data_IF_653207283694
#
_entry.id   IF_653207283694
#
_cell.length_a   1.000
_cell.length_b   1.000
_cell.length_c   1.000
_cell.angle_alpha   90.00
_cell.angle_beta   90.00
_cell.angle_gamma   90.00
#
_symmetry.space_group_name_H-M   'P 1'
#
loop_
_entity.id
_entity.type
_entity.pdbx_description
1 polymer ?
#
# COMPACT_ATOMS: atom_id res chain seq x y z
N UNK A 1 -5.42 -5.18 6.29
CA UNK A 1 -5.07 -4.57 4.80
C UNK A 1 -3.55 -4.84 4.57
N UNK A 2 -3.34 -5.08 3.22
CA UNK A 2 -1.73 -5.05 2.63
C UNK A 2 -1.87 -4.06 1.05
N UNK A 3 -1.16 -3.33 0.75
CA UNK A 3 -1.46 -2.98 -0.37
C UNK A 3 0.42 -3.35 -0.72
N UNK A 4 -0.01 -3.82 -2.05
CA UNK A 4 1.53 -4.00 -2.99
C UNK A 4 1.38 -3.97 -4.12
N UNK A 5 2.58 -3.33 -4.37
CA UNK A 5 2.71 -3.15 -6.12
C UNK A 5 3.41 -3.84 -6.78
N UNK A 6 3.13 -4.02 -8.28
CA UNK A 6 4.54 -4.83 -8.82
C UNK A 6 4.87 -4.31 -10.22
N UNK A 7 6.09 -3.57 -10.04
CA UNK A 7 6.58 -2.94 -11.18
C UNK A 7 6.54 -3.80 -12.24
N UNK A 8 7.16 -3.51 -13.76
CA UNK A 8 7.47 -4.07 -14.95
C UNK A 8 8.36 -4.77 -15.13
N UNK A 9 8.15 -6.14 -14.91
CA UNK A 9 9.74 -7.28 -15.06
C UNK A 9 9.98 -7.37 -13.53
N UNK A 10 9.77 -6.90 -12.13
CA UNK A 10 10.04 -7.22 -11.21
C UNK A 10 8.30 -8.10 -10.07
N UNK A 11 8.95 -8.57 -9.05
CA UNK A 11 8.08 -9.38 -7.87
C UNK A 11 7.14 -8.56 -7.62
N UNK A 12 6.55 -9.31 -7.15
CA UNK A 12 5.48 -8.45 -5.93
C UNK A 12 6.16 -8.01 -4.53
N UNK A 13 5.93 -6.43 -4.40
CA UNK A 13 6.36 -5.43 -3.36
C UNK A 13 5.55 -5.13 -2.46
N UNK A 14 5.64 -5.47 -0.80
CA UNK A 14 4.46 -5.03 0.19
C UNK A 14 5.22 -3.18 0.41
N UNK A 15 4.39 -2.41 0.06
CA UNK A 15 4.13 -1.01 0.63
C UNK A 15 3.92 -0.72 1.74
N UNK A 16 2.68 -1.03 2.47
CA UNK A 16 2.73 -1.03 3.89
C UNK A 16 1.05 -2.27 4.09
N UNK A 17 1.70 -2.32 5.24
CA UNK A 17 0.42 -3.39 6.08
C UNK A 17 -0.03 -2.56 6.56
N UNK A 18 -1.62 -2.49 7.20
CA UNK A 18 -2.36 -0.89 7.45
C UNK A 18 -3.64 -2.28 8.49
N UNK A 19 -3.82 -1.09 9.87
CA UNK A 19 -4.67 -2.25 11.11
C UNK A 19 -5.81 -1.10 11.25
N UNK A 20 -6.72 -1.48 11.52
CA UNK A 20 -7.74 -0.05 12.18
C UNK A 20 -7.23 -0.16 13.93
N UNK A 21 -6.50 -1.13 14.20
CA UNK A 21 -6.13 -0.97 15.63
C UNK A 21 -4.92 -0.41 16.02
N UNK A 22 -4.02 -0.25 15.08
CA UNK A 22 -2.65 0.21 15.06
C UNK A 22 -2.23 1.28 13.63
N UNK A 23 -1.46 1.40 13.84
CA UNK A 23 -0.52 2.88 12.83
C UNK A 23 -0.03 1.46 12.01
N UNK A 24 0.20 2.30 10.21
CA UNK A 24 0.58 1.36 9.50
C UNK A 24 1.65 1.45 9.16
N UNK A 25 2.28 -0.09 8.37
CA UNK A 25 4.15 -0.39 8.94
C UNK A 25 4.26 -0.15 7.47
N UNK A 26 4.99 0.62 7.19
CA UNK A 26 5.73 0.41 5.45
C UNK A 26 6.83 -0.48 5.27
N UNK A 27 6.59 -0.94 4.43
CA UNK A 27 7.95 -1.39 4.25
C UNK A 27 9.37 -0.45 3.77
N UNK A 28 10.37 -1.06 4.05
CA UNK A 28 11.74 -0.43 3.45
C UNK A 28 11.66 0.07 1.91
N UNK A 29 11.91 1.86 2.08
CA UNK A 29 12.02 2.76 0.90
C UNK A 29 10.46 2.99 0.51
N UNK A 30 9.32 2.88 1.30
CA UNK A 30 7.94 3.04 1.27
C UNK A 30 7.69 4.15 3.04
N UNK A 31 7.12 5.35 2.14
CA UNK A 31 6.64 6.21 3.40
C UNK A 31 5.22 6.92 3.30
N UNK A 32 4.51 6.94 4.10
CA UNK A 32 3.02 7.68 4.00
C UNK A 32 3.50 8.95 3.01
N UNK A 33 4.34 9.57 3.00
CA UNK A 33 4.49 11.04 2.47
C UNK A 33 3.89 10.85 0.87
N UNK A 34 4.70 9.40 0.22
CA UNK A 34 4.45 9.59 -0.86
C UNK A 34 2.77 8.24 -1.36
N UNK A 35 2.75 6.97 -0.45
CA UNK A 35 1.90 6.69 -0.59
C UNK A 35 0.76 6.70 0.79
N UNK A 36 0.07 7.40 0.96
CA UNK A 36 -1.04 7.83 1.95
C UNK A 36 -2.02 6.70 1.84
N UNK A 37 -2.26 6.26 2.82
CA UNK A 37 -3.06 4.99 3.19
C UNK A 37 -3.58 5.34 4.34
N UNK A 38 -5.18 5.22 4.04
CA UNK A 38 -6.40 5.52 5.09
C UNK A 38 -7.10 4.11 5.07
N UNK A 39 -7.44 3.60 6.13
CA UNK A 39 -8.14 2.39 6.36
C UNK A 39 -9.26 2.78 7.57
N UNK A 40 -10.52 2.63 6.62
CA UNK A 40 -11.56 3.53 7.38
C UNK A 40 -12.38 2.35 8.37
N UNK A 41 -12.54 1.29 7.91
CA UNK A 41 -12.80 -0.47 9.02
C UNK A 41 -12.22 -1.32 8.00
N UNK A 42 -13.18 -2.55 8.49
CA UNK A 42 -11.81 -3.72 8.10
C UNK A 42 -12.36 -4.23 6.62
N UNK A 43 -13.10 -3.48 5.26
CA UNK A 43 -13.60 -4.06 4.42
C UNK A 43 -13.16 -2.99 3.59
N UNK A 44 -12.80 -1.71 3.99
CA UNK A 44 -12.45 -0.60 2.92
C UNK A 44 -11.27 0.22 3.35
N UNK A 45 -9.79 -0.07 2.81
CA UNK A 45 -9.02 0.97 2.49
C UNK A 45 -9.14 1.23 1.32
N UNK A 46 -8.46 2.99 1.43
CA UNK A 46 -7.67 3.61 0.31
C UNK A 46 -6.68 3.71 0.36
N UNK A 47 -5.94 3.56 -0.78
CA UNK A 47 -4.16 4.09 -0.82
C UNK A 47 -4.35 5.30 -2.40
N UNK A 48 -3.64 6.60 -1.63
CA UNK A 48 -3.53 7.73 -2.08
C UNK A 48 -2.40 7.61 -2.53
N UNK A 49 -1.61 7.61 -3.86
CA UNK A 49 -0.25 7.76 -4.74
C UNK A 49 0.31 9.25 -4.81
N UNK A 50 0.23 10.01 -3.92
CA UNK A 50 0.86 11.16 -4.26
C UNK A 50 1.94 11.52 -5.02
N UNK A 51 2.33 12.64 -5.52
CA UNK A 51 3.57 13.21 -5.89
C UNK A 51 3.60 12.27 -7.55
N UNK A 52 2.90 11.69 -8.11
CA UNK A 52 2.77 10.74 -9.09
C UNK A 52 3.60 11.01 -9.97
N UNK A 53 4.45 10.08 -10.87
CA UNK A 53 5.61 10.17 -11.80
C UNK A 53 5.57 8.65 -12.55
N UNK A 54 6.61 8.70 -13.20
CA UNK A 54 6.66 7.96 -14.49
C UNK A 54 7.24 6.07 -13.39
N UNK A 55 8.00 6.90 -12.78
CA UNK A 55 8.61 5.40 -11.85
C UNK A 55 7.14 4.80 -11.01
N UNK A 56 6.68 5.65 -10.68
CA UNK A 56 5.46 4.39 -9.91
C UNK A 56 4.37 3.99 -10.85
N UNK A 57 4.61 4.07 -11.99
CA UNK A 57 4.13 2.81 -13.07
C UNK A 57 4.43 1.18 -12.44
N UNK A 58 3.16 0.87 -11.88
CA UNK A 58 2.77 -0.49 -11.60
C UNK A 58 1.63 -1.58 -11.21
N UNK A 59 1.26 -2.43 -11.56
CA UNK A 59 0.01 -2.85 -10.92
C UNK A 59 -0.15 -2.69 -9.29
N UNK A 60 -0.92 -1.89 -9.03
CA UNK A 60 -1.29 -2.21 -7.31
C UNK A 60 -2.57 -2.86 -6.78
N UNK A 61 -2.37 -4.33 -5.83
CA UNK A 61 -3.13 -5.13 -5.13
C UNK A 61 -3.36 -4.26 -3.87
N UNK A 62 -4.90 -4.85 -3.31
CA UNK A 62 -4.71 -4.46 -1.93
C UNK A 62 -5.41 -6.29 -1.69
N UNK A 63 -4.84 -6.21 -0.75
CA UNK A 63 -5.25 -8.28 0.29
C UNK A 63 -5.79 -7.88 1.24
N UNK A 64 -6.76 -8.65 1.63
CA UNK A 64 -7.41 -8.62 3.25
C UNK A 64 -6.75 -9.78 3.62
N UNK A 65 -7.07 -10.06 4.86
CA UNK A 65 -6.39 -10.99 5.88
C UNK A 65 -7.49 -11.12 6.65
N UNK A 66 -8.12 -12.27 6.57
CA UNK A 66 -9.31 -12.69 7.76
C UNK A 66 -8.97 -13.51 9.49
N UNK A 67 -7.66 -13.47 8.93
CA UNK A 67 -7.14 -13.85 10.88
C UNK A 67 -6.69 -12.91 11.72
#
# INVERSE_FOLDING_TARGET
>A
MYWYQQPPRSGLKLIVSSSTWSQHVYEDGYSEAKFEVNRQDTDYSLMTIKNLTPKDEATYFCAASDH
#
